data_IF_639861523599
#
_entry.id   IF_639861523599
#
_cell.length_a   1.000
_cell.length_b   1.000
_cell.length_c   1.000
_cell.angle_alpha   90.00
_cell.angle_beta   90.00
_cell.angle_gamma   90.00
#
_symmetry.space_group_name_H-M   'P 1'
#
loop_
_entity.id
_entity.type
_entity.pdbx_description
1 polymer ?
#
# COMPACT_ATOMS: atom_id res chain seq x y z
N UNK A 1 54.97 2.02 27.87
CA UNK A 1 54.06 1.29 26.77
C UNK A 1 53.28 0.86 27.44
N UNK A 2 52.05 1.52 26.57
CA UNK A 2 50.51 1.20 27.19
C UNK A 2 49.94 0.42 27.85
N UNK A 3 48.93 0.29 28.37
CA UNK A 3 47.82 1.33 28.08
C UNK A 3 46.51 1.18 29.45
N UNK A 4 45.81 2.72 29.49
CA UNK A 4 44.55 2.58 30.02
C UNK A 4 43.60 1.98 29.38
N UNK A 5 42.64 1.25 30.27
CA UNK A 5 40.86 1.54 30.33
C UNK A 5 40.09 1.28 31.01
N UNK A 6 39.65 2.58 31.93
CA UNK A 6 38.52 2.87 31.75
C UNK A 6 37.15 2.09 31.88
N UNK A 7 36.54 2.51 33.12
CA UNK A 7 35.45 1.99 33.48
C UNK A 7 34.53 2.62 32.81
N UNK A 8 33.57 1.42 32.28
CA UNK A 8 32.09 1.15 31.57
C UNK A 8 30.78 1.37 32.47
N UNK A 9 30.31 2.27 32.68
CA UNK A 9 29.23 2.38 33.42
C UNK A 9 28.08 2.07 32.62
N UNK A 10 27.40 0.88 32.65
CA UNK A 10 25.77 1.22 32.18
C UNK A 10 25.08 2.57 31.76
N UNK A 11 24.98 2.93 30.61
CA UNK A 11 23.86 3.81 30.63
C UNK A 11 23.06 3.57 29.61
N UNK A 12 21.77 2.80 30.35
CA UNK A 12 20.57 2.78 29.84
C UNK A 12 19.79 4.00 29.27
N UNK A 13 19.61 3.97 27.81
CA UNK A 13 19.18 5.22 27.29
C UNK A 13 17.83 4.67 26.74
N UNK A 14 16.80 4.72 27.64
CA UNK A 14 15.22 5.05 27.46
C UNK A 14 14.53 6.55 27.17
N UNK A 15 14.98 6.86 25.39
CA UNK A 15 14.42 8.30 25.82
C UNK A 15 14.34 8.40 24.00
N UNK A 16 13.34 7.62 22.85
CA UNK A 16 12.85 7.78 21.62
C UNK A 16 12.34 6.69 21.01
N UNK A 17 11.03 7.07 20.51
CA UNK A 17 10.67 6.44 19.60
C UNK A 17 11.10 7.17 18.23
N UNK A 18 12.51 6.65 18.04
CA UNK A 18 13.08 7.28 17.26
C UNK A 18 11.83 6.52 16.00
N UNK A 19 10.97 7.29 15.18
CA UNK A 19 10.15 6.73 14.02
C UNK A 19 11.52 6.87 13.03
N UNK A 20 11.59 5.67 12.75
CA UNK A 20 12.57 5.69 11.64
C UNK A 20 12.46 6.39 10.58
N UNK A 21 14.00 7.05 9.87
CA UNK A 21 13.36 8.32 8.96
C UNK A 21 12.42 7.70 8.17
N UNK A 22 11.46 8.39 8.09
CA UNK A 22 10.21 8.46 6.67
C UNK A 22 11.21 8.61 5.56
N UNK A 23 11.37 7.34 4.40
CA UNK A 23 12.00 7.28 3.78
C UNK A 23 11.53 8.50 2.93
N UNK A 24 12.59 8.76 1.72
CA UNK A 24 12.48 10.05 0.81
C UNK A 24 10.37 9.88 0.75
N UNK A 25 10.19 11.49 1.29
CA UNK A 25 8.72 11.62 1.35
C UNK A 25 7.99 11.33 -0.32
N UNK A 26 7.57 10.61 -0.55
CA UNK A 26 6.75 10.45 -1.83
C UNK A 26 6.05 11.73 -1.83
N UNK A 27 6.25 12.58 -2.91
CA UNK A 27 5.52 13.67 -3.08
C UNK A 27 4.55 14.01 -4.58
N UNK A 28 3.31 13.19 -4.28
CA UNK A 28 1.83 12.67 -4.69
C UNK A 28 0.73 13.45 -4.64
N UNK A 29 0.37 14.11 -5.22
CA UNK A 29 -0.97 14.33 -5.21
C UNK A 29 -2.22 13.61 -5.62
N UNK A 30 -3.59 14.03 -4.54
CA UNK A 30 -5.10 13.16 -4.66
C UNK A 30 -4.85 12.61 -6.40
N UNK A 31 -4.99 13.55 -7.59
CA UNK A 31 -4.82 13.46 -8.77
C UNK A 31 -4.16 12.70 -9.59
N UNK A 32 -3.10 12.06 -9.12
CA UNK A 32 -1.90 11.34 -9.32
C UNK A 32 -2.57 9.70 -8.83
N UNK A 33 -3.14 9.64 -7.64
CA UNK A 33 -3.36 8.47 -7.34
C UNK A 33 -4.56 7.99 -7.62
N UNK A 34 -5.51 8.96 -7.37
CA UNK A 34 -7.15 8.37 -7.94
C UNK A 34 -7.54 7.27 -8.85
N UNK A 35 -6.54 7.49 -10.35
CA UNK A 35 -7.25 6.91 -11.08
C UNK A 35 -6.63 5.08 -10.90
N UNK A 36 -5.58 5.18 -10.04
CA UNK A 36 -4.86 3.43 -9.55
C UNK A 36 -5.58 3.01 -8.89
N UNK A 37 -6.46 3.51 -7.94
CA UNK A 37 -7.47 3.36 -7.03
C UNK A 37 -8.11 1.96 -7.41
N UNK A 38 -9.27 2.22 -8.10
CA UNK A 38 -9.88 1.21 -8.39
C UNK A 38 -9.66 -0.09 -8.68
N UNK A 39 -8.43 0.01 -10.07
CA UNK A 39 -7.54 -1.33 -10.64
C UNK A 39 -6.84 -1.91 -9.33
N UNK A 40 -5.93 -0.93 -8.66
CA UNK A 40 -5.86 -2.25 -7.40
C UNK A 40 -6.57 -3.05 -6.73
N UNK A 41 -7.96 -2.07 -5.93
CA UNK A 41 -8.57 -2.13 -5.10
C UNK A 41 -9.64 -3.77 -6.04
N UNK A 42 -9.99 -3.70 -7.13
CA UNK A 42 -10.85 -4.51 -7.88
C UNK A 42 -9.59 -5.54 -8.14
N UNK A 43 -8.53 -5.67 -8.37
CA UNK A 43 -7.90 -7.14 -8.18
C UNK A 43 -7.48 -7.81 -6.88
N UNK A 44 -7.39 -6.64 -5.74
CA UNK A 44 -7.08 -7.40 -4.33
C UNK A 44 -8.81 -8.40 -4.19
N UNK A 45 -9.88 -7.51 -4.52
CA UNK A 45 -11.29 -7.74 -3.72
C UNK A 45 -11.59 -9.46 -4.82
N UNK A 46 -10.76 -9.33 -6.07
CA UNK A 46 -11.35 -10.65 -7.10
C UNK A 46 -10.19 -11.89 -6.39
N UNK A 47 -9.19 -11.27 -6.00
CA UNK A 47 -8.19 -12.42 -5.58
C UNK A 47 -8.79 -13.09 -4.15
N UNK A 48 -9.11 -12.02 -3.01
CA UNK A 48 -9.79 -12.35 -1.92
C UNK A 48 -10.82 -13.64 -2.09
N UNK A 49 -11.83 -13.12 -2.96
CA UNK A 49 -12.84 -13.67 -3.29
C UNK A 49 -12.73 -14.95 -3.65
N UNK A 50 -11.74 -15.50 -5.22
CA UNK A 50 -11.92 -15.76 -5.64
C UNK A 50 -10.54 -16.57 -5.80
N UNK A 51 -9.40 -16.39 -5.31
CA UNK A 51 -8.16 -17.05 -5.19
C UNK A 51 -7.43 -16.95 -3.72
N UNK A 52 -7.70 -16.90 -2.65
CA UNK A 52 -7.96 -16.20 -1.37
C UNK A 52 -6.07 -17.24 -0.94
N UNK A 53 -5.79 -18.01 -1.80
CA UNK A 53 -4.76 -19.41 -1.72
C UNK A 53 -3.53 -18.80 -2.29
N UNK A 54 -3.86 -17.95 -3.38
CA UNK A 54 -2.59 -17.15 -3.95
C UNK A 54 -2.31 -16.14 -3.16
N UNK A 55 -2.49 -15.88 -1.77
CA UNK A 55 -2.49 -14.36 -1.08
C UNK A 55 -2.94 -12.97 -1.66
N UNK A 56 -3.65 -12.28 -1.06
CA UNK A 56 -4.44 -11.21 -0.95
C UNK A 56 -3.20 -10.41 -1.42
N UNK A 57 -3.19 -9.65 -2.42
CA UNK A 57 -2.86 -8.29 -2.67
C UNK A 57 -2.76 -6.95 -1.64
N UNK A 58 -1.26 -6.55 -0.98
CA UNK A 58 -1.63 -5.23 0.10
C UNK A 58 -3.08 -3.98 -0.50
N UNK A 59 -3.71 -4.03 0.24
CA UNK A 59 -4.15 -3.00 -0.18
C UNK A 59 -3.69 -1.29 -1.04
N UNK A 60 -4.26 -0.63 -1.25
CA UNK A 60 -3.36 0.71 -2.42
C UNK A 60 -2.76 1.81 -1.21
N UNK A 61 -3.44 1.97 -0.18
CA UNK A 61 -3.44 2.84 0.94
C UNK A 61 -2.13 2.05 1.92
N UNK A 62 -2.12 1.32 1.69
CA UNK A 62 -0.86 0.65 2.65
C UNK A 62 0.59 0.79 2.20
N UNK A 63 0.48 0.43 0.62
CA UNK A 63 1.22 0.77 -0.61
C UNK A 63 1.80 2.29 -0.18
N UNK A 64 0.73 2.63 -0.35
CA UNK A 64 1.25 4.70 -0.53
C UNK A 64 1.85 5.08 0.65
N UNK A 65 1.78 4.41 2.09
CA UNK A 65 2.17 4.48 3.65
C UNK A 65 3.32 3.95 4.09
N UNK A 66 3.68 2.85 2.79
CA UNK A 66 5.11 2.65 2.93
C UNK A 66 6.11 2.66 2.06
N UNK A 67 5.72 3.45 1.19
CA UNK A 67 6.03 4.89 0.27
C UNK A 67 6.44 6.18 0.73
N UNK A 68 5.77 6.27 2.37
CA UNK A 68 6.43 7.55 2.79
C UNK A 68 5.16 8.90 2.00
N UNK A 69 4.33 8.45 1.45
CA UNK A 69 2.89 9.36 0.53
C UNK A 69 2.58 10.11 1.69
N UNK A 70 1.85 11.72 1.18
CA UNK A 70 1.17 12.26 2.57
C UNK A 70 0.11 11.57 3.19
N UNK A 71 -0.01 11.60 4.41
CA UNK A 71 -1.16 10.80 5.27
C UNK A 71 -2.48 11.53 4.98
N UNK A 72 -2.47 12.95 4.36
CA UNK A 72 -4.03 13.45 3.79
C UNK A 72 -4.00 12.10 2.45
N UNK A 73 -3.20 12.13 1.84
CA UNK A 73 -4.22 10.80 0.62
C UNK A 73 -3.91 9.69 0.85
N UNK A 74 -3.07 9.18 1.79
CA UNK A 74 -3.29 7.85 1.80
C UNK A 74 -4.91 7.64 2.87
N UNK A 75 -4.92 8.87 3.65
CA UNK A 75 -6.60 8.92 4.29
C UNK A 75 -7.45 8.81 3.31
N UNK A 76 -7.29 9.68 2.06
CA UNK A 76 -8.76 9.63 1.31
C UNK A 76 -8.22 8.65 0.06
N UNK A 77 -7.20 7.90 0.32
CA UNK A 77 -7.49 6.60 -0.58
C UNK A 77 -7.68 5.23 0.30
N UNK A 78 -7.56 5.27 1.89
CA UNK A 78 -8.43 4.76 2.66
C UNK A 78 -10.39 4.47 2.33
N UNK A 79 -10.46 5.74 2.47
CA UNK A 79 -12.02 6.14 2.48
C UNK A 79 -12.30 5.64 0.80
N UNK A 80 -11.91 5.77 0.32
CA UNK A 80 -12.08 5.61 -1.27
C UNK A 80 -12.40 3.62 -1.62
N UNK A 81 -11.50 3.23 -1.14
CA UNK A 81 -11.20 1.94 -0.98
C UNK A 81 -12.59 1.34 0.08
N UNK A 82 -12.76 1.82 0.88
CA UNK A 82 -13.76 1.36 1.47
C UNK A 82 -15.09 1.58 0.84
N UNK A 83 -15.04 2.72 0.05
CA UNK A 83 -16.40 2.81 -0.77
C UNK A 83 -16.69 1.83 -1.73
N UNK A 84 -15.38 1.53 -2.87
CA UNK A 84 -15.31 0.44 -3.79
C UNK A 84 -15.47 -0.85 -3.11
N UNK A 85 -15.58 -1.29 -1.72
CA UNK A 85 -15.24 -2.46 -0.90
C UNK A 85 -16.86 -2.47 -0.64
N UNK A 86 -17.42 -1.49 -0.35
CA UNK A 86 -18.74 -1.60 0.12
C UNK A 86 -20.30 -1.81 -1.27
N UNK A 87 -19.76 -0.61 -2.27
CA UNK A 87 -20.31 -1.20 -3.57
C UNK A 87 -19.94 -2.52 -4.19
N UNK A 88 -19.27 -3.20 -3.84
CA UNK A 88 -18.90 -4.51 -4.65
C UNK A 88 -19.97 -5.65 -3.63
N UNK A 89 -19.65 -5.13 -1.99
CA UNK A 89 -20.43 -5.92 -1.09
C UNK A 89 -21.85 -5.76 -1.73
N UNK A 90 -22.19 -4.64 -2.26
CA UNK A 90 -24.16 -4.09 -2.26
C UNK A 90 -24.16 -5.26 -3.54
N UNK A 91 -23.34 -5.56 -4.36
CA UNK A 91 -23.69 -6.00 -5.97
C UNK A 91 -22.89 -6.90 -6.23
N UNK A 92 -23.18 -8.16 -5.39
CA UNK A 92 -22.47 -9.34 -5.60
C UNK A 92 -21.86 -9.86 -7.19
N UNK A 93 -23.00 -9.41 -7.85
CA UNK A 93 -23.36 -10.11 -9.44
C UNK A 93 -21.96 -9.75 -10.63
N UNK A 94 -21.05 -8.32 -9.93
CA UNK A 94 -20.76 -7.77 -10.44
C UNK A 94 -19.00 -8.52 -10.60
N UNK A 95 -18.65 -9.27 -9.73
CA UNK A 95 -17.23 -10.48 -9.48
C UNK A 95 -17.18 -11.52 -9.55
N UNK A 96 -17.92 -12.22 -10.73
CA UNK A 96 -17.91 -13.70 -10.82
C UNK A 96 -17.02 -13.72 -11.33
N UNK A 97 -16.23 -14.97 -10.39
CA UNK A 97 -14.79 -15.79 -10.53
C UNK A 97 -14.86 -16.23 -12.08
N UNK A 98 -14.67 -15.74 -12.57
CA UNK A 98 -14.24 -15.81 -14.71
C UNK A 98 -12.96 -16.20 -14.72
N UNK A 99 -12.15 -17.08 -15.19
CA UNK A 99 -11.05 -16.33 -15.89
C UNK A 99 -10.82 -14.59 -16.90
N UNK A 100 -11.81 -14.39 -17.21
CA UNK A 100 -11.98 -13.62 -18.23
C UNK A 100 -12.03 -12.40 -17.12
N UNK A 101 -12.25 -12.21 -15.79
CA UNK A 101 -12.59 -11.06 -14.90
C UNK A 101 -11.22 -11.46 -14.28
N UNK A 102 -11.15 -12.24 -14.25
CA UNK A 102 -9.54 -12.29 -13.90
C UNK A 102 -8.59 -11.60 -14.68
N UNK A 103 -8.05 -12.61 -15.51
CA UNK A 103 -7.57 -11.71 -17.01
C UNK A 103 -7.37 -10.09 -16.76
N UNK A 104 -8.55 -9.33 -17.02
CA UNK A 104 -8.89 -8.11 -17.25
C UNK A 104 -8.30 -7.45 -15.61
N UNK A 105 -8.27 -7.62 -14.37
CA UNK A 105 -8.40 -7.09 -13.65
C UNK A 105 -7.01 -7.11 -13.06
N UNK A 106 -6.02 -8.19 -13.61
CA UNK A 106 -4.48 -8.26 -13.43
C UNK A 106 -3.80 -7.45 -14.64
N UNK A 107 -4.61 -7.06 -15.71
CA UNK A 107 -4.03 -6.29 -16.68
C UNK A 107 -4.62 -4.77 -16.66
N UNK A 108 -5.76 -4.41 -15.73
CA UNK A 108 -5.73 -3.39 -15.40
C UNK A 108 -4.59 -2.65 -14.51
N UNK A 109 -4.34 -3.61 -13.31
CA UNK A 109 -3.74 -3.65 -12.05
C UNK A 109 -2.02 -3.59 -12.82
N UNK A 110 -1.74 -4.17 -13.45
CA UNK A 110 -0.41 -4.09 -14.56
C UNK A 110 -0.11 -2.44 -14.74
N UNK A 111 -1.11 -2.46 -15.60
CA UNK A 111 -1.02 -0.55 -16.17
C UNK A 111 -1.29 0.18 -14.72
N UNK A 112 -1.79 0.80 -13.33
CA UNK A 112 -1.90 1.12 -12.71
C UNK A 112 -0.48 0.80 -12.28
N UNK A 113 0.10 -0.27 -11.94
CA UNK A 113 1.39 -0.62 -11.18
C UNK A 113 2.51 0.06 -12.20
N UNK A 114 2.24 -0.14 -13.38
CA UNK A 114 3.45 0.97 -14.18
C UNK A 114 3.21 2.30 -13.70
N UNK A 115 1.94 2.88 -13.86
CA UNK A 115 1.70 4.14 -13.67
C UNK A 115 2.16 4.75 -11.99
N UNK A 116 2.25 3.65 -11.06
CA UNK A 116 2.54 3.65 -9.87
C UNK A 116 4.29 4.11 -9.91
N UNK A 117 4.77 2.94 -10.41
CA UNK A 117 6.09 2.91 -10.53
C UNK A 117 7.03 4.36 -11.08
N UNK A 118 6.53 4.96 -12.78
CA UNK A 118 6.19 5.73 -13.06
C UNK A 118 6.32 7.47 -11.94
N UNK A 119 5.53 6.82 -10.73
CA UNK A 119 5.28 8.41 -9.94
C UNK A 119 6.02 8.17 -8.58
N UNK A 120 6.61 7.12 -8.24
CA UNK A 120 8.13 7.19 -7.56
C UNK A 120 9.31 7.37 -8.12
N UNK A 121 9.79 7.38 -9.57
CA UNK A 121 10.76 7.19 -10.05
C UNK A 121 11.93 6.00 -9.58
#
# INVERSE_FOLDING_TARGET
>A
MRAAVATGVLAAALTGCASAPLGPKLDVSWEQVEPLIAPFTYRMLIVEQCDPVSGVPKSFDFVLAEAGAPAQVVSKVADEISRLRTDNSNNPDEYVCTPEMFEMSEAAAAEAQAAWDELKG
#
